data_IF_729305225850
#
_entry.id   IF_729305225850
#
_cell.length_a   1.000
_cell.length_b   1.000
_cell.length_c   1.000
_cell.angle_alpha   90.00
_cell.angle_beta   90.00
_cell.angle_gamma   90.00
#
_symmetry.space_group_name_H-M   'P 1'
#
loop_
_entity.id
_entity.type
_entity.pdbx_description
1 polymer ?
#
# COMPACT_ATOMS: atom_id res chain seq x y z
N UNK A 1 26.21 -1.02 8.21
CA UNK A 1 27.21 -1.71 9.45
C UNK A 1 26.42 -1.35 11.07
N UNK A 2 26.05 -0.08 11.44
CA UNK A 2 25.79 -0.04 12.58
C UNK A 2 24.41 -0.92 12.83
N UNK A 3 23.65 -1.33 12.17
CA UNK A 3 22.41 -2.49 12.12
C UNK A 3 22.97 -3.81 12.57
N UNK A 4 23.79 -4.04 11.71
CA UNK A 4 24.88 -5.81 11.90
C UNK A 4 25.29 -5.51 13.43
N UNK A 5 25.84 -4.71 13.78
CA UNK A 5 26.55 -4.50 15.08
C UNK A 5 25.40 -4.90 16.18
N UNK A 6 24.37 -4.22 16.45
CA UNK A 6 23.22 -4.33 17.36
C UNK A 6 22.73 -5.51 16.89
N UNK A 7 21.97 -6.13 16.08
CA UNK A 7 21.36 -7.41 15.43
C UNK A 7 21.30 -8.25 16.52
N UNK A 8 22.44 -8.93 16.85
CA UNK A 8 22.48 -10.21 17.87
C UNK A 8 21.46 -10.04 19.19
N UNK A 9 21.23 -8.84 19.63
CA UNK A 9 20.03 -8.74 20.73
C UNK A 9 18.64 -8.69 20.07
N UNK A 10 18.41 -8.91 18.92
CA UNK A 10 16.85 -8.30 17.79
C UNK A 10 16.51 -9.73 17.54
N UNK A 11 15.64 -10.37 17.40
CA UNK A 11 14.76 -11.13 16.66
C UNK A 11 14.03 -10.50 15.57
N UNK A 12 14.39 -9.27 14.89
CA UNK A 12 14.01 -8.47 13.44
C UNK A 12 14.54 -7.22 13.48
N UNK A 13 14.00 -6.59 12.67
CA UNK A 13 14.67 -5.35 12.47
C UNK A 13 13.56 -4.58 11.66
N UNK A 14 12.75 -3.60 12.26
CA UNK A 14 12.31 -2.27 11.10
C UNK A 14 12.66 -1.20 10.74
N UNK A 15 12.97 -1.28 9.76
CA UNK A 15 13.45 0.43 9.38
C UNK A 15 12.50 1.63 9.05
N UNK A 16 12.43 2.13 9.51
CA UNK A 16 11.75 3.44 9.33
C UNK A 16 12.39 4.88 9.18
N UNK A 17 11.64 5.29 8.04
CA UNK A 17 11.80 7.51 7.57
C UNK A 17 13.41 7.13 7.07
N UNK A 18 13.85 6.24 6.41
CA UNK A 18 14.86 6.29 5.71
C UNK A 18 14.58 6.50 4.42
N UNK A 19 14.65 7.94 3.50
CA UNK A 19 14.44 8.63 2.69
C UNK A 19 15.26 7.61 1.19
N UNK A 20 14.24 7.68 0.11
CA UNK A 20 14.60 6.90 -0.65
C UNK A 20 15.49 7.97 -2.23
N UNK A 21 16.60 6.77 -2.98
CA UNK A 21 16.89 5.91 -3.05
C UNK A 21 17.49 5.03 -1.55
N UNK A 22 17.93 5.68 -0.56
CA UNK A 22 18.96 4.72 0.11
C UNK A 22 17.73 3.73 0.71
N UNK A 23 16.89 4.07 1.05
CA UNK A 23 16.67 2.98 1.81
C UNK A 23 16.16 1.06 0.95
N UNK A 24 16.44 1.40 -0.44
CA UNK A 24 16.56 0.48 -1.00
C UNK A 24 18.04 -0.43 -0.85
N UNK A 25 18.70 0.22 -0.56
CA UNK A 25 20.28 -0.10 -0.65
C UNK A 25 20.24 -0.89 1.14
N UNK A 26 20.26 0.32 1.89
CA UNK A 26 19.86 -0.29 3.00
C UNK A 26 19.42 -1.53 3.51
N UNK A 27 18.42 -2.03 3.28
CA UNK A 27 16.92 -2.83 3.02
C UNK A 27 17.51 -4.15 2.18
N UNK A 28 18.20 -3.74 1.02
CA UNK A 28 18.61 -5.02 0.34
C UNK A 28 19.77 -5.56 1.43
N UNK A 29 20.95 -4.37 1.29
CA UNK A 29 22.29 -5.27 2.21
C UNK A 29 21.98 -5.69 3.80
N UNK A 30 20.96 -4.98 4.29
CA UNK A 30 20.69 -6.02 5.70
C UNK A 30 20.17 -7.25 5.30
N UNK A 31 18.71 -7.40 5.01
CA UNK A 31 18.38 -8.56 4.53
C UNK A 31 19.42 -9.60 3.88
N UNK A 32 20.59 -9.58 3.39
CA UNK A 32 21.50 -10.39 2.83
C UNK A 32 22.45 -10.51 3.91
N UNK A 33 22.94 -9.59 4.66
CA UNK A 33 23.46 -9.86 5.78
C UNK A 33 23.47 -10.33 7.09
N UNK A 34 22.09 -10.17 7.21
CA UNK A 34 21.20 -10.84 8.99
C UNK A 34 20.88 -11.64 7.95
N UNK A 35 20.67 -12.64 9.83
CA UNK A 35 20.02 -14.01 9.84
C UNK A 35 18.53 -13.47 10.38
N UNK A 36 18.02 -12.60 10.62
CA UNK A 36 16.78 -12.27 10.93
C UNK A 36 15.76 -11.06 10.09
N UNK A 37 14.52 -11.33 10.13
CA UNK A 37 13.83 -10.39 9.11
C UNK A 37 13.99 -9.20 9.38
N UNK A 38 14.52 -8.15 8.25
CA UNK A 38 14.47 -7.28 7.82
C UNK A 38 13.09 -6.82 6.97
N UNK A 39 12.52 -5.88 7.82
CA UNK A 39 11.34 -5.16 7.09
C UNK A 39 11.37 -3.60 7.14
N UNK A 40 11.24 -2.90 5.89
CA UNK A 40 10.75 -1.40 6.06
C UNK A 40 9.08 -1.04 5.71
N UNK A 41 9.14 -0.49 6.73
CA UNK A 41 7.37 -0.25 7.04
C UNK A 41 6.95 0.94 6.31
N UNK A 42 7.92 1.93 5.83
CA UNK A 42 7.13 2.44 4.74
C UNK A 42 6.61 2.55 3.60
N UNK A 43 7.66 1.30 3.21
CA UNK A 43 7.56 0.38 1.79
C UNK A 43 6.47 -0.84 1.96
N UNK A 44 6.49 -1.59 2.47
CA UNK A 44 5.89 -3.12 2.68
C UNK A 44 4.68 -3.16 3.44
N UNK A 45 4.83 -2.25 4.41
CA UNK A 45 3.57 -1.99 5.58
C UNK A 45 3.03 -1.22 4.74
N UNK A 46 3.27 0.03 4.29
CA UNK A 46 2.09 0.98 3.57
C UNK A 46 1.51 0.04 2.08
N UNK A 47 2.51 -0.77 1.45
CA UNK A 47 1.97 -1.63 0.47
C UNK A 47 0.96 -2.71 0.80
N UNK A 48 1.18 -3.38 1.95
CA UNK A 48 -0.11 -4.69 2.13
C UNK A 48 -1.50 -3.51 2.91
N UNK A 49 -1.17 -2.44 4.12
CA UNK A 49 -2.18 -1.89 4.21
C UNK A 49 -3.14 -1.28 2.59
N UNK A 50 -2.41 -0.52 1.89
CA UNK A 50 -2.85 -0.32 0.51
C UNK A 50 -3.82 -1.64 -0.59
N UNK A 51 -2.73 -2.58 -0.34
CA UNK A 51 -3.36 -3.97 -1.15
C UNK A 51 -4.90 -4.49 -0.17
N UNK A 52 -4.71 -4.59 0.54
CA UNK A 52 -5.89 -4.81 1.95
C UNK A 52 -7.19 -3.61 1.46
N UNK A 53 -6.89 -2.42 1.57
CA UNK A 53 -8.33 -1.34 1.39
C UNK A 53 -8.83 -1.85 -0.38
N UNK A 54 -7.69 -1.99 -0.69
CA UNK A 54 -8.27 -1.63 -2.48
C UNK A 54 -8.92 -3.28 -2.49
N UNK A 55 -8.78 -4.32 -2.29
CA UNK A 55 -9.37 -5.65 -2.11
C UNK A 55 -10.69 -5.40 -1.64
N UNK A 56 -10.75 -4.82 -0.76
CA UNK A 56 -12.57 -4.47 -0.41
C UNK A 56 -12.91 -3.14 -0.99
N UNK A 57 -12.12 -1.97 -1.23
CA UNK A 57 -13.22 -1.45 -2.08
C UNK A 57 -13.49 -2.05 -3.63
N UNK A 58 -12.34 -2.80 -4.38
CA UNK A 58 -12.85 -3.00 -5.70
C UNK A 58 -14.00 -4.45 -5.12
N UNK A 59 -14.14 -5.10 -4.70
CA UNK A 59 -15.55 -5.96 -3.68
C UNK A 59 -16.96 -5.23 -3.50
N UNK A 60 -16.50 -3.81 -3.49
CA UNK A 60 -17.20 -3.02 -3.15
C UNK A 60 -18.24 -2.50 -4.02
N UNK A 61 -16.96 -1.86 -5.56
CA UNK A 61 -17.25 -1.49 -6.67
C UNK A 61 -17.99 -2.51 -7.64
N UNK A 62 -17.80 -3.86 -7.60
CA UNK A 62 -18.00 -4.91 -8.08
C UNK A 62 -16.26 -4.90 -9.62
N UNK A 63 -15.16 -4.60 -8.80
CA UNK A 63 -14.31 -4.12 -10.67
C UNK A 63 -13.10 -5.42 -10.00
N UNK A 64 -12.56 -6.26 -10.83
CA UNK A 64 -11.40 -6.96 -10.64
C UNK A 64 -10.07 -6.25 -10.93
N UNK A 65 -9.20 -6.67 -9.94
CA UNK A 65 -7.82 -6.21 -10.01
C UNK A 65 -7.31 -6.04 -11.31
N UNK A 66 -7.58 -7.07 -12.46
CA UNK A 66 -6.72 -7.66 -13.20
C UNK A 66 -6.98 -6.94 -14.16
N UNK A 67 -8.12 -5.89 -14.28
CA UNK A 67 -9.29 -4.84 -15.10
C UNK A 67 -8.98 -3.70 -14.86
N UNK A 68 -8.53 -3.19 -13.93
CA UNK A 68 -9.10 -1.60 -13.40
C UNK A 68 -7.50 -1.03 -13.65
N UNK A 69 -7.98 0.16 -14.32
CA UNK A 69 -6.67 0.69 -14.40
C UNK A 69 -6.12 1.58 -12.97
N UNK A 70 -4.96 1.47 -12.66
CA UNK A 70 -4.28 2.61 -11.32
C UNK A 70 -3.63 3.06 -11.49
N UNK A 71 -3.50 4.52 -10.95
CA UNK A 71 -2.57 5.63 -11.27
C UNK A 71 -1.73 5.78 -10.41
N UNK A 72 -0.69 5.36 -10.01
CA UNK A 72 0.08 5.71 -8.88
C UNK A 72 0.92 6.87 -8.82
N UNK A 73 0.96 8.30 -7.92
CA UNK A 73 1.75 9.76 -8.02
C UNK A 73 2.26 9.19 -6.98
N UNK A 74 3.44 9.04 -6.88
CA UNK A 74 4.88 9.17 -6.46
C UNK A 74 5.34 7.15 -6.24
N UNK A 75 6.16 7.34 -7.39
CA UNK A 75 7.15 5.95 -7.42
C UNK A 75 8.34 6.23 -6.38
N UNK A 76 8.03 6.46 -5.33
CA UNK A 76 9.33 6.57 -4.44
C UNK A 76 9.28 4.95 -3.44
N UNK A 77 9.85 4.91 -2.35
CA UNK A 77 10.01 3.76 -1.54
C UNK A 77 8.13 3.25 -1.61
N UNK A 78 7.35 3.84 -1.07
CA UNK A 78 5.97 3.50 -0.88
C UNK A 78 5.30 3.22 -2.35
N UNK A 79 5.49 3.88 -3.39
CA UNK A 79 4.88 3.55 -4.33
C UNK A 79 5.59 2.67 -4.85
N UNK A 80 6.94 2.32 -4.96
CA UNK A 80 7.08 1.40 -5.91
C UNK A 80 6.89 -0.20 -5.04
N UNK A 81 6.85 0.01 -4.01
CA UNK A 81 6.18 -1.30 -3.40
C UNK A 81 4.45 -1.66 -3.27
N UNK A 82 3.90 -0.38 -2.99
CA UNK A 82 2.26 -0.62 -3.37
C UNK A 82 2.32 -1.26 -5.27
N UNK A 83 2.87 -0.64 -6.24
CA UNK A 83 3.07 -0.93 -7.60
C UNK A 83 3.87 -2.37 -7.49
N UNK A 84 4.38 -3.03 -7.20
CA UNK A 84 4.79 -4.58 -7.04
C UNK A 84 3.97 -5.16 -6.70
N UNK A 85 3.60 -5.23 -5.15
CA UNK A 85 2.80 -6.00 -4.74
C UNK A 85 1.35 -6.06 -5.41
N UNK A 86 0.85 -4.68 -5.92
CA UNK A 86 -0.19 -5.00 -6.27
C UNK A 86 -0.43 -5.91 -7.81
N UNK A 87 1.15 -5.66 -8.41
CA UNK A 87 0.86 -6.39 -9.54
C UNK A 87 1.55 -8.17 -9.22
N UNK A 88 2.15 -8.61 -8.21
CA UNK A 88 2.08 -9.86 -7.61
C UNK A 88 0.35 -10.31 -7.40
N UNK A 89 0.11 -9.48 -7.11
CA UNK A 89 -1.69 -10.05 -6.52
C UNK A 89 -2.76 -9.61 -7.83
N UNK A 90 -2.06 -9.50 -9.02
CA UNK A 90 -2.67 -9.46 -10.08
C UNK A 90 -3.24 -8.52 -10.80
N UNK A 91 -3.09 -7.13 -10.72
CA UNK A 91 -3.13 -5.80 -11.44
C UNK A 91 -1.97 -6.04 -12.15
N UNK A 92 -3.03 -5.74 -13.37
CA UNK A 92 -1.96 -5.71 -14.85
C UNK A 92 -2.33 -4.26 -16.14
N UNK A 93 -2.48 -3.59 -14.78
CA UNK A 93 -2.31 -1.84 -15.79
C UNK A 93 -2.28 -0.59 -14.53
N UNK A 94 -0.91 -0.79 -14.25
CA UNK A 94 -0.62 0.13 -13.56
C UNK A 94 0.58 1.30 -13.91
N UNK A 95 0.18 2.83 -14.48
CA UNK A 95 0.92 3.68 -14.20
C UNK A 95 1.53 4.82 -12.98
N UNK A 96 2.75 4.40 -13.05
CA UNK A 96 3.37 5.05 -11.95
C UNK A 96 4.05 6.18 -12.25
N UNK A 97 4.00 7.51 -11.59
CA UNK A 97 4.76 8.55 -11.43
C UNK A 97 5.70 9.12 -11.00
N UNK A 98 6.73 9.75 -10.68
CA UNK A 98 7.50 10.59 -9.92
C UNK A 98 7.03 12.08 -10.40
N UNK A 99 7.44 12.91 -9.79
CA UNK A 99 7.41 14.37 -10.16
C UNK A 99 7.42 14.96 -11.48
N UNK A 100 8.71 14.24 -12.36
CA UNK A 100 9.38 14.42 -13.13
C UNK A 100 8.50 13.96 -14.55
N UNK A 101 7.63 12.97 -14.40
CA UNK A 101 6.74 12.07 -15.23
C UNK A 101 6.83 10.51 -14.99
N UNK A 102 6.18 9.81 -16.49
CA UNK A 102 6.13 8.65 -15.65
C UNK A 102 7.35 7.68 -15.13
N UNK A 103 6.86 7.02 -14.73
CA UNK A 103 8.04 6.05 -13.89
C UNK A 103 8.92 4.65 -14.52
N UNK A 104 9.96 3.90 -14.59
CA UNK A 104 9.77 2.76 -15.06
C UNK A 104 9.83 2.07 -13.50
N UNK A 105 8.65 0.81 -13.59
CA UNK A 105 9.01 -0.02 -12.64
C UNK A 105 9.25 -1.12 -13.32
N UNK A 106 10.45 -1.81 -12.68
CA UNK A 106 11.06 -3.13 -12.95
C UNK A 106 9.76 -4.17 -12.76
N UNK A 107 9.48 -5.32 -13.53
CA UNK A 107 8.67 -5.78 -13.84
C UNK A 107 7.13 -5.54 -14.21
N UNK A 108 7.06 -4.12 -14.46
CA UNK A 108 5.48 -3.49 -14.78
C UNK A 108 5.71 -3.06 -16.19
N UNK A 109 4.38 -3.51 -16.68
CA UNK A 109 4.75 -3.00 -17.98
C UNK A 109 3.82 -1.43 -18.31
N UNK A 110 4.36 -0.22 -18.76
CA UNK A 110 3.14 0.59 -18.38
C UNK A 110 2.75 0.66 -19.86
N UNK A 111 2.90 -0.31 -20.71
CA UNK A 111 1.69 -0.31 -22.16
C UNK A 111 2.18 1.17 -23.36
N UNK A 112 3.60 1.13 -22.78
CA UNK A 112 4.06 2.30 -24.00
C UNK A 112 3.42 3.80 -23.60
N UNK A 113 2.65 3.96 -21.97
CA UNK A 113 1.78 5.24 -22.11
C UNK A 113 3.05 6.33 -22.15
N UNK A 114 2.09 7.68 -23.12
CA UNK A 114 3.13 8.56 -23.21
C UNK A 114 2.30 9.87 -23.04
N UNK A 115 2.23 10.79 -21.71
CA UNK A 115 1.28 11.70 -21.41
C UNK A 115 1.87 11.91 -20.05
N UNK A 116 0.97 13.42 -18.87
CA UNK A 116 0.79 13.19 -17.55
C UNK A 116 0.75 12.65 -16.90
N UNK A 117 0.46 13.16 -15.58
CA UNK A 117 -0.24 12.29 -14.38
C UNK A 117 -2.07 12.64 -14.69
N UNK A 118 -2.28 13.76 -14.86
CA UNK A 118 -3.45 13.91 -15.46
C UNK A 118 -3.98 13.40 -16.64
N UNK A 119 -3.44 12.91 -17.80
CA UNK A 119 -3.64 12.07 -18.93
C UNK A 119 -4.22 10.64 -18.43
N UNK A 120 -3.28 10.63 -17.76
CA UNK A 120 -3.38 9.23 -16.86
C UNK A 120 -4.60 8.73 -15.63
N UNK A 121 -4.92 9.98 -15.65
CA UNK A 121 -6.22 9.77 -14.75
C UNK A 121 -7.53 9.65 -14.73
N UNK A 122 -7.44 10.23 -16.72
CA UNK A 122 -8.95 10.29 -17.50
C UNK A 122 -9.46 8.85 -17.59
N UNK A 123 -10.45 9.22 -17.08
CA UNK A 123 -11.41 7.36 -16.76
C UNK A 123 -10.23 6.16 -15.60
N UNK A 124 -9.41 6.71 -15.45
CA UNK A 124 -8.16 5.93 -14.37
C UNK A 124 -9.80 4.98 -13.29
N UNK A 125 -9.71 3.71 -12.83
CA UNK A 125 -10.20 3.19 -11.56
C UNK A 125 -9.98 3.21 -10.82
N UNK A 126 -8.70 3.35 -10.21
CA UNK A 126 -7.78 4.02 -9.16
C UNK A 126 -7.16 4.86 -8.98
N UNK A 127 -6.86 5.77 -8.01
CA UNK A 127 -5.78 6.46 -8.04
C UNK A 127 -5.07 6.38 -6.12
N UNK A 128 -3.78 6.33 -6.45
CA UNK A 128 -3.13 5.77 -5.24
C UNK A 128 -2.34 7.31 -5.04
N UNK A 129 -2.56 8.08 -4.17
CA UNK A 129 -1.37 9.14 -4.06
C UNK A 129 -0.45 8.99 -2.83
N UNK A 130 0.67 8.88 -2.67
CA UNK A 130 1.98 8.61 -1.69
C UNK A 130 3.01 9.85 -1.95
N UNK A 131 2.28 11.03 -2.44
CA UNK A 131 3.56 12.00 -2.96
C UNK A 131 3.38 13.51 -2.52
N UNK A 132 2.87 14.53 -2.85
CA UNK A 132 2.62 15.59 -2.12
C UNK A 132 1.19 16.04 -2.29
N UNK A 133 0.99 17.08 -1.63
CA UNK A 133 -0.25 17.61 -1.47
C UNK A 133 -0.81 18.46 -2.68
N UNK A 134 -2.48 18.31 -2.87
CA UNK A 134 -2.87 19.13 -4.31
C UNK A 134 -2.14 18.40 -5.31
N UNK A 135 -1.92 17.43 -5.68
CA UNK A 135 -1.24 17.04 -6.74
C UNK A 135 -2.67 16.94 -7.74
N UNK A 136 -4.11 16.23 -7.44
CA UNK A 136 -4.96 16.66 -8.20
C UNK A 136 -5.84 17.47 -8.30
N UNK A 137 -6.52 18.23 -9.37
CA UNK A 137 -7.48 18.78 -9.51
C UNK A 137 -8.98 18.64 -9.61
N UNK A 138 -9.93 19.04 -9.19
CA UNK A 138 -10.97 18.44 -9.22
C UNK A 138 -11.50 18.22 -10.30
N UNK A 139 -11.25 18.72 -11.62
CA UNK A 139 -11.71 18.43 -12.94
C UNK A 139 -10.86 16.83 -12.69
N UNK A 140 -9.80 16.83 -12.85
CA UNK A 140 -9.00 15.18 -12.59
C UNK A 140 -9.74 14.54 -12.18
N UNK A 141 -10.29 14.49 -11.11
CA UNK A 141 -11.18 13.64 -10.01
C UNK A 141 -12.62 13.23 -10.66
N UNK A 142 -13.07 14.55 -11.39
CA UNK A 142 -14.47 14.54 -12.31
C UNK A 142 -14.01 13.43 -13.64
N UNK A 143 -13.18 13.20 -13.97
CA UNK A 143 -12.60 12.86 -15.37
C UNK A 143 -12.56 11.03 -15.43
N UNK A 144 -12.43 11.10 -14.05
CA UNK A 144 -12.17 9.30 -13.39
C UNK A 144 -13.10 8.28 -13.87
N UNK A 145 -12.66 7.10 -14.01
CA UNK A 145 -14.22 6.05 -14.33
C UNK A 145 -15.31 6.51 -13.66
N UNK A 146 -16.73 6.21 -13.81
CA UNK A 146 -17.48 6.07 -12.74
C UNK A 146 -17.13 4.42 -11.47
N UNK A 147 -17.84 4.65 -10.46
CA UNK A 147 -17.35 4.32 -8.88
C UNK A 147 -15.87 3.89 -9.14
N UNK A 148 -15.47 5.03 -9.16
CA UNK A 148 -13.67 5.86 -9.42
C UNK A 148 -13.48 4.98 -7.59
N UNK A 149 -12.23 4.88 -7.36
CA UNK A 149 -11.76 4.53 -6.02
C UNK A 149 -10.14 5.56 -5.81
N UNK A 150 -10.33 6.76 -4.55
CA UNK A 150 -9.01 7.39 -4.47
C UNK A 150 -8.42 7.00 -3.48
N UNK A 151 -7.05 7.28 -3.36
CA UNK A 151 -6.26 6.78 -1.99
C UNK A 151 -5.85 8.12 -2.13
N UNK A 152 -5.75 9.00 -1.36
CA UNK A 152 -5.16 10.48 -1.16
C UNK A 152 -3.88 9.99 -0.14
N UNK A 153 -3.14 9.42 0.41
CA UNK A 153 -2.51 8.78 1.20
C UNK A 153 -1.22 10.21 2.19
N UNK A 154 -0.69 11.31 1.29
CA UNK A 154 -0.01 12.48 1.87
C UNK A 154 -0.81 12.91 3.18
N UNK A 155 0.51 13.25 3.82
CA UNK A 155 0.28 13.76 4.93
C UNK A 155 1.49 15.01 5.59
N UNK A 156 0.70 15.95 5.79
CA UNK A 156 -0.49 16.01 6.20
C UNK A 156 -1.79 16.35 5.69
N UNK A 157 -1.56 17.05 4.73
CA UNK A 157 -1.98 17.62 3.79
C UNK A 157 -2.45 16.80 2.32
N UNK A 158 -3.88 15.83 1.60
CA UNK A 158 -3.16 14.62 0.72
C UNK A 158 -3.45 15.13 -0.56
N UNK A 159 -3.33 14.44 -1.63
CA UNK A 159 -3.33 14.64 -3.28
C UNK A 159 -4.30 15.82 -3.49
N UNK A 160 -5.76 14.98 -3.19
CA UNK A 160 -6.87 16.14 -2.93
C UNK A 160 -7.81 16.28 -2.06
N UNK A 161 -8.08 17.49 -1.55
CA UNK A 161 -9.13 17.28 -0.54
C UNK A 161 -9.93 15.87 -0.58
N UNK A 162 -10.49 15.42 0.49
CA UNK A 162 -11.21 14.40 0.34
C UNK A 162 -13.08 14.92 0.36
N UNK A 163 -13.36 15.80 0.48
CA UNK A 163 -14.81 16.46 0.56
C UNK A 163 -15.17 16.62 -1.11
N UNK A 164 -13.56 17.08 -1.43
CA UNK A 164 -14.23 16.89 -3.03
C UNK A 164 -14.19 15.83 -3.67
N UNK A 165 -12.96 14.53 -3.54
CA UNK A 165 -13.16 13.65 -4.00
C UNK A 165 -14.29 12.54 -3.69
N UNK A 166 -15.07 12.90 -2.70
CA UNK A 166 -16.48 12.04 -2.03
C UNK A 166 -17.12 12.41 -3.14
N UNK A 167 -17.17 13.75 -4.24
CA UNK A 167 -18.69 13.72 -5.07
C UNK A 167 -18.56 12.98 -6.09
N UNK A 168 -17.64 12.38 -6.44
CA UNK A 168 -16.93 12.18 -7.68
C UNK A 168 -16.77 10.12 -7.79
N UNK A 169 -15.72 9.86 -6.63
CA UNK A 169 -15.21 8.56 -6.16
C UNK A 169 -16.64 7.54 -5.38
N UNK A 170 -16.00 6.59 -5.53
CA UNK A 170 -17.60 6.28 -4.76
C UNK A 170 -16.96 5.44 -3.28
N UNK A 171 -15.67 5.83 -3.57
CA UNK A 171 -14.41 5.20 -2.19
C UNK A 171 -13.39 6.33 -2.40
N UNK A 172 -13.14 6.63 -0.82
CA UNK A 172 -11.74 7.92 -0.50
C UNK A 172 -11.21 6.94 0.73
N UNK A 173 -10.01 6.93 0.77
CA UNK A 173 -9.18 7.04 1.54
C UNK A 173 -8.13 7.63 1.52
N UNK A 174 -7.73 7.61 3.37
CA UNK A 174 -6.54 9.07 3.62
C UNK A 174 -5.81 8.43 4.18
N UNK A 175 -4.45 8.74 4.76
CA UNK A 175 -3.60 8.77 5.70
C UNK A 175 -4.46 8.98 6.94
N UNK A 176 -4.92 10.09 6.80
CA UNK A 176 -5.61 10.84 8.27
C UNK A 176 -6.40 10.86 8.83
N UNK A 177 -6.93 10.93 10.56
CA UNK A 177 -7.60 9.79 11.44
C UNK A 177 -9.09 10.51 11.37
N UNK A 178 -8.95 11.83 10.99
CA UNK A 178 -10.47 12.68 11.02
C UNK A 178 -11.26 11.86 9.52
N UNK A 179 -10.73 11.48 8.94
CA UNK A 179 -11.65 10.95 8.02
C UNK A 179 -12.27 9.61 8.02
N UNK A 180 -13.08 9.03 7.64
CA UNK A 180 -12.89 7.44 7.34
C UNK A 180 -12.31 7.03 5.99
N UNK A 181 -11.83 5.60 5.70
CA UNK A 181 -11.26 4.88 5.51
C UNK A 181 -9.29 5.19 6.11
N UNK A 182 -9.15 4.91 7.15
CA UNK A 182 -7.62 5.69 7.51
C UNK A 182 -6.66 4.52 7.23
N UNK A 183 -5.98 4.38 5.88
CA UNK A 183 -4.80 3.64 5.33
C UNK A 183 -3.98 4.08 6.56
N UNK A 184 -3.37 3.08 7.23
CA UNK A 184 -2.15 3.39 7.70
C UNK A 184 -1.67 1.88 8.72
N UNK A 185 -0.09 2.10 8.28
CA UNK A 185 1.06 1.13 8.47
C UNK A 185 0.39 0.16 9.85
N UNK A 186 0.48 0.78 11.02
CA UNK A 186 0.07 -0.01 12.19
C UNK A 186 -1.22 -1.07 11.85
N UNK A 187 -1.61 -1.15 11.00
CA UNK A 187 -2.54 -2.25 10.87
C UNK A 187 -1.48 -3.40 10.31
N UNK A 188 -0.83 -3.42 9.94
CA UNK A 188 0.62 -4.32 9.27
C UNK A 188 1.61 -4.64 10.09
N UNK A 189 2.29 -3.66 10.78
CA UNK A 189 3.53 -4.14 11.00
C UNK A 189 3.42 -4.79 12.26
N UNK A 190 2.62 -4.26 13.75
CA UNK A 190 2.60 -5.58 14.73
C UNK A 190 2.22 -6.80 14.30
N UNK A 191 1.46 -7.36 13.18
CA UNK A 191 0.88 -8.11 13.51
C UNK A 191 2.01 -9.42 12.61
N UNK A 192 2.85 -8.60 11.28
CA UNK A 192 3.89 -9.55 10.81
C UNK A 192 4.73 -9.63 11.87
N UNK A 193 5.41 -8.69 12.67
CA UNK A 193 6.53 -8.83 13.42
C UNK A 193 6.26 -10.13 14.20
N UNK A 194 4.46 -10.15 14.88
CA UNK A 194 4.26 -11.06 16.21
C UNK A 194 4.75 -12.40 15.38
N UNK A 195 3.69 -12.61 13.82
CA UNK A 195 4.12 -13.78 12.99
C UNK A 195 5.34 -13.97 12.37
N UNK A 196 6.30 -13.22 12.40
CA UNK A 196 7.60 -13.99 12.12
C UNK A 196 8.43 -14.38 13.40
N UNK A 197 7.93 -13.48 14.06
CA UNK A 197 8.51 -14.29 15.86
C UNK A 197 8.04 -15.45 16.27
N UNK A 198 7.04 -15.94 15.88
CA UNK A 198 6.31 -17.11 16.11
C UNK A 198 6.32 -17.93 15.15
N UNK A 199 7.08 -17.51 14.00
CA UNK A 199 7.46 -18.85 13.13
C UNK A 199 9.15 -19.04 12.97
N UNK A 200 9.61 -18.02 13.75
CA UNK A 200 11.18 -18.03 13.98
C UNK A 200 12.12 -17.92 12.65
N UNK A 201 10.91 -16.98 11.44
CA UNK A 201 11.33 -17.15 10.07
C UNK A 201 12.59 -16.08 10.17
N UNK A 202 13.43 -16.20 9.20
CA UNK A 202 14.48 -15.03 8.91
C UNK A 202 14.34 -14.29 7.48
N UNK A 203 13.15 -14.52 6.75
CA UNK A 203 12.95 -14.06 5.76
C UNK A 203 11.35 -13.40 5.38
N UNK A 204 11.48 -12.19 4.37
CA UNK A 204 10.19 -11.81 4.16
C UNK A 204 9.84 -12.46 2.79
N UNK A 205 8.90 -12.81 2.50
CA UNK A 205 8.41 -12.95 0.67
C UNK A 205 7.45 -12.19 0.45
N UNK A 206 7.00 -12.79 -0.85
CA UNK A 206 6.20 -11.58 -1.27
C UNK A 206 4.61 -12.43 -1.20
N UNK A 207 4.41 -13.96 -1.02
CA UNK A 207 3.29 -14.21 -0.16
C UNK A 207 2.92 -13.94 0.98
N UNK A 208 4.04 -13.90 2.00
CA UNK A 208 3.93 -13.30 3.58
C UNK A 208 3.53 -12.15 2.91
N UNK A 209 3.74 -11.35 2.26
CA UNK A 209 2.93 -9.69 1.97
C UNK A 209 1.62 -9.85 1.92
N UNK A 210 0.83 -10.69 0.75
CA UNK A 210 -0.21 -10.34 0.47
C UNK A 210 -0.65 -11.28 1.21
N UNK A 211 -0.41 -12.31 2.16
CA UNK A 211 -1.25 -13.09 3.04
C UNK A 211 -1.24 -11.84 4.63
N UNK A 212 -0.71 -10.78 4.73
CA UNK A 212 -1.17 -9.90 5.46
C UNK A 212 -1.96 -8.88 5.36
N UNK A 213 -1.40 -8.86 3.93
CA UNK A 213 -2.90 -7.58 3.27
C UNK A 213 -4.69 -8.36 3.33
N UNK A 214 -4.21 -9.63 2.78
CA UNK A 214 -5.47 -10.81 2.87
C UNK A 214 -6.12 -10.89 4.39
N UNK A 215 -5.48 -11.27 5.58
CA UNK A 215 -5.64 -11.29 6.59
C UNK A 215 -6.40 -9.47 7.09
N UNK A 216 -6.16 -8.50 7.07
CA UNK A 216 -5.83 -7.44 7.35
C UNK A 216 -7.33 -7.25 6.45
N UNK A 217 -7.53 -7.32 5.10
CA UNK A 217 -8.57 -7.05 4.53
C UNK A 217 -9.94 -7.79 5.02
N UNK A 218 -9.65 -9.50 5.61
CA UNK A 218 -10.64 -10.19 6.06
C UNK A 218 -11.36 -9.70 7.52
N UNK A 219 -10.70 -8.53 8.13
CA UNK A 219 -11.39 -7.92 9.24
C UNK A 219 -12.26 -7.07 9.01
N UNK A 220 -12.93 -6.70 7.56
CA UNK A 220 -14.40 -6.07 7.72
C UNK A 220 -15.16 -7.09 7.15
N UNK A 221 -16.52 -7.13 7.72
CA UNK A 221 -17.30 -8.25 7.88
C UNK A 221 -17.96 -7.73 6.60
N UNK A 222 -18.34 -8.69 5.40
CA UNK A 222 -19.09 -8.66 4.36
C UNK A 222 -20.13 -7.60 4.71
N UNK A 223 -21.21 -7.75 5.56
CA UNK A 223 -22.07 -6.68 6.09
C UNK A 223 -21.57 -5.57 6.97
N UNK A 224 -20.91 -5.26 7.24
CA UNK A 224 -19.74 -4.13 7.26
C UNK A 224 -19.28 -2.98 6.09
N UNK A 225 -18.81 -3.83 5.33
CA UNK A 225 -18.59 -3.30 3.93
C UNK A 225 -19.09 -2.57 3.77
N UNK A 226 -18.87 -0.84 3.58
CA UNK A 226 -19.72 -0.04 2.89
C UNK A 226 -18.74 1.29 2.46
N UNK A 227 -18.85 2.23 1.64
CA UNK A 227 -18.25 3.29 1.09
C UNK A 227 -16.94 3.67 2.46
N UNK A 228 -17.65 3.65 3.26
CA UNK A 228 -16.58 4.91 4.53
C UNK A 228 -15.83 3.39 5.26
N UNK A 229 -16.05 2.17 4.72
CA UNK A 229 -15.35 0.44 6.18
C UNK A 229 -15.20 0.10 4.90
N UNK A 230 -14.24 0.10 4.60
CA UNK A 230 -12.94 -0.75 3.44
C UNK A 230 -11.80 -1.35 4.35
N UNK A 231 -11.64 -0.96 5.17
CA UNK A 231 -10.38 -1.00 6.44
C UNK A 231 -10.78 -1.29 7.70
N UNK A 232 -10.21 -2.24 8.12
CA UNK A 232 -10.81 -1.79 10.01
C UNK A 232 -10.00 -0.66 10.65
N UNK A 233 -10.76 -0.67 11.87
CA UNK A 233 -9.87 0.03 12.54
C UNK A 233 -8.44 0.14 13.13
N UNK A 234 -8.02 1.05 13.30
CA UNK A 234 -5.94 0.83 14.13
C UNK A 234 -6.76 0.44 15.05
N UNK A 235 -7.41 0.70 15.72
CA UNK A 235 -7.55 -0.15 17.46
C UNK A 235 -8.65 -1.17 17.24
N UNK A 236 -8.64 -2.05 16.12
CA UNK A 236 -9.34 -3.22 15.92
C UNK A 236 -8.01 -4.59 17.07
N UNK A 237 -8.49 -5.06 18.09
CA UNK A 237 -7.50 -5.53 18.72
C UNK A 237 -7.25 -7.31 18.02
N UNK A 238 -7.89 -7.63 16.99
CA UNK A 238 -8.33 -8.94 16.12
C UNK A 238 -7.51 -8.30 15.30
N UNK A 239 -6.87 -7.50 14.27
CA UNK A 239 -5.94 -6.99 13.28
C UNK A 239 -4.22 -7.55 13.20
N UNK A 240 -4.04 -7.55 14.56
CA UNK A 240 -2.23 -8.05 14.70
C UNK A 240 -2.49 -9.18 14.83
N UNK A 241 -3.77 -10.13 15.38
CA UNK A 241 -3.67 -11.45 15.92
C UNK A 241 -3.74 -12.33 14.34
N UNK A 242 -4.64 -11.63 13.54
CA UNK A 242 -5.16 -12.62 12.34
C UNK A 242 -3.70 -12.22 11.27
N UNK A 243 -3.40 -10.96 11.18
CA UNK A 243 -1.98 -10.90 10.71
C UNK A 243 -0.76 -11.55 10.63
N UNK A 244 -0.93 -11.79 12.20
CA UNK A 244 0.44 -12.74 13.11
C UNK A 244 -0.23 -14.58 12.31
N UNK A 245 -1.27 -14.86 12.79
CA UNK A 245 -1.80 -15.90 11.99
C UNK A 245 -1.48 -16.28 10.85
N UNK A 246 -1.95 -15.60 9.80
CA UNK A 246 -1.61 -15.38 8.56
C UNK A 246 -0.30 -15.46 8.01
N UNK A 247 0.61 -14.65 8.65
CA UNK A 247 2.24 -14.56 7.96
C UNK A 247 2.52 -16.01 8.62
N UNK A 248 2.63 -16.52 9.98
CA UNK A 248 3.36 -17.49 10.31
C UNK A 248 3.10 -18.45 9.50
N UNK A 249 1.83 -18.55 8.72
CA UNK A 249 1.27 -19.78 8.11
C UNK A 249 2.41 -19.66 6.80
N UNK A 250 2.28 -18.55 6.24
CA UNK A 250 3.00 -17.88 4.80
C UNK A 250 4.83 -18.30 5.29
N UNK A 251 4.81 -18.42 6.30
CA UNK A 251 6.50 -18.11 6.68
C UNK A 251 7.29 -19.21 7.00
N UNK A 252 6.49 -20.05 5.70
CA UNK A 252 7.50 -21.34 5.15
C UNK A 252 8.68 -21.86 4.93
#
# INVERSE_FOLDING_TARGET
>A
RTVQLIAPVYGGINLEDISAPRCFEVEAKLRELLDIPVFHDDQHGTAIVVLAALKNALKLVRKNLSEVRIVISGAGAAGTAIAKLLWISGARNILAFHRDGLAEIESIDNHNFSGTLHDAIKGADVFIGVSAANVLSEEDVASMAINSIIFALANPDPEIDPTIARKYAAVVATGRSDHPNQINNVLAFPGIFRGLLDANASKITDELLVAAADAIASCVAPSQLNANFIIPSVFDPEVAKKVAAAVKGAAK
#
